data_IF_592145970158
#
_entry.id   IF_592145970158
#
_cell.length_a   1.000
_cell.length_b   1.000
_cell.length_c   1.000
_cell.angle_alpha   90.00
_cell.angle_beta   90.00
_cell.angle_gamma   90.00
#
_symmetry.space_group_name_H-M   'P 1'
#
loop_
_entity.id
_entity.type
_entity.pdbx_description
1 polymer ?
#
# COMPACT_ATOMS: atom_id res chain seq x y z
N UNK A 1 -9.38 9.76 -17.36
CA UNK A 1 -10.09 9.25 -15.75
C UNK A 1 -9.46 7.90 -15.95
N UNK A 2 -8.17 7.76 -15.60
CA UNK A 2 -8.05 6.37 -14.92
C UNK A 2 -8.61 5.99 -13.45
N UNK A 3 -8.78 5.56 -13.33
CA UNK A 3 -9.81 4.59 -12.11
C UNK A 3 -8.33 4.93 -11.02
N UNK A 4 -8.60 6.02 -10.27
CA UNK A 4 -7.49 5.53 -9.05
C UNK A 4 -7.96 4.26 -8.15
N UNK A 5 -6.88 3.42 -8.42
CA UNK A 5 -6.82 2.00 -7.95
C UNK A 5 -6.51 2.54 -6.35
N UNK A 6 -7.66 1.83 -6.26
CA UNK A 6 -7.60 1.96 -4.39
C UNK A 6 -6.64 0.41 -3.61
N UNK A 7 -5.64 0.42 -4.23
CA UNK A 7 -4.29 -0.52 -3.85
C UNK A 7 -3.80 0.11 -2.62
N UNK A 8 -4.31 -0.92 -1.68
CA UNK A 8 -3.79 -0.74 -0.54
C UNK A 8 -3.76 -2.09 0.77
N UNK A 9 -3.41 -3.05 -0.03
CA UNK A 9 -4.12 -4.39 0.59
C UNK A 9 -2.87 -5.02 -0.82
N UNK A 10 -1.23 -5.42 0.48
CA UNK A 10 -0.14 -6.28 0.10
C UNK A 10 0.46 -6.85 1.07
N UNK A 11 1.24 -7.83 0.70
CA UNK A 11 2.26 -8.18 1.92
C UNK A 11 3.65 -7.66 0.91
N UNK A 12 4.31 -8.02 1.78
CA UNK A 12 6.49 -7.84 1.10
C UNK A 12 6.83 -8.64 2.09
N UNK A 13 7.27 -9.23 0.96
CA UNK A 13 9.26 -10.00 1.45
C UNK A 13 10.44 -8.70 1.83
N UNK A 14 11.02 -8.33 2.61
CA UNK A 14 11.84 -7.28 2.66
C UNK A 14 13.19 -7.59 3.55
N UNK A 15 14.43 -6.92 2.69
CA UNK A 15 15.45 -6.85 3.73
C UNK A 15 15.56 -4.97 3.81
N UNK A 16 15.55 -4.56 5.00
CA UNK A 16 15.81 -2.78 5.87
C UNK A 16 16.96 -3.24 6.52
N UNK A 17 17.50 -2.33 6.51
CA UNK A 17 18.86 -1.90 7.55
C UNK A 17 18.41 -1.41 8.91
N UNK A 18 17.17 -0.88 9.28
CA UNK A 18 16.33 -0.81 10.35
C UNK A 18 15.23 -1.84 10.68
N UNK A 19 14.82 -1.71 12.19
CA UNK A 19 13.87 -2.14 12.24
C UNK A 19 12.61 -0.61 12.86
N UNK A 20 13.06 0.34 12.78
CA UNK A 20 12.25 1.54 13.38
C UNK A 20 11.57 1.75 12.09
N UNK A 21 10.50 1.75 11.52
CA UNK A 21 9.92 2.11 10.47
C UNK A 21 8.32 3.09 11.20
N UNK A 22 8.91 3.80 12.62
CA UNK A 22 7.96 4.91 12.73
C UNK A 22 7.36 5.96 12.19
N UNK A 23 8.14 6.12 10.50
CA UNK A 23 8.01 7.33 9.79
C UNK A 23 7.19 6.52 8.74
N UNK A 24 7.10 5.72 8.88
CA UNK A 24 6.13 4.71 7.27
C UNK A 24 4.81 4.66 7.33
N UNK A 25 4.17 4.78 6.19
CA UNK A 25 2.26 5.23 6.07
C UNK A 25 2.24 3.76 5.99
N UNK A 26 0.43 3.16 6.19
CA UNK A 26 0.18 1.91 5.66
C UNK A 26 -0.40 1.95 4.42
N UNK A 27 -1.06 1.33 4.23
CA UNK A 27 -1.60 1.42 2.11
C UNK A 27 -1.16 1.22 1.41
N UNK A 28 -0.25 1.83 0.57
CA UNK A 28 0.06 1.70 -0.41
C UNK A 28 1.50 2.09 -0.14
N UNK A 29 2.02 2.02 0.85
CA UNK A 29 3.04 2.16 1.31
C UNK A 29 4.06 1.07 2.21
N UNK A 30 3.10 -0.05 2.40
CA UNK A 30 2.77 -1.16 2.83
C UNK A 30 3.89 -1.07 4.93
N UNK A 31 3.87 -0.31 5.22
CA UNK A 31 4.18 -0.12 6.13
C UNK A 31 6.62 0.05 6.56
N UNK A 32 6.50 0.10 5.20
CA UNK A 32 7.90 0.48 4.58
C UNK A 32 8.40 2.05 4.63
N UNK A 33 7.49 2.67 3.89
CA UNK A 33 7.98 3.87 3.22
C UNK A 33 7.09 4.96 3.55
N UNK A 34 7.06 6.22 2.95
CA UNK A 34 6.05 7.15 3.57
C UNK A 34 6.26 7.99 1.71
N UNK A 35 5.56 9.18 1.52
CA UNK A 35 5.37 10.05 0.43
C UNK A 35 6.85 10.41 -0.07
N UNK A 36 7.26 10.82 0.89
CA UNK A 36 8.83 11.84 0.99
C UNK A 36 10.03 11.18 0.68
N UNK A 37 10.15 9.34 1.23
CA UNK A 37 10.76 8.92 0.85
C UNK A 37 11.25 7.46 0.04
N UNK A 38 9.68 7.57 -0.39
CA UNK A 38 9.33 6.23 -1.19
C UNK A 38 10.79 6.42 -3.12
N UNK A 39 10.90 5.43 -3.27
CA UNK A 39 12.04 5.39 -4.39
C UNK A 39 13.14 6.27 -4.31
N UNK A 40 13.81 6.77 -2.71
CA UNK A 40 15.05 7.23 -2.55
C UNK A 40 15.69 5.81 -2.14
N UNK A 41 17.03 5.68 -3.15
CA UNK A 41 18.38 4.83 -2.91
C UNK A 41 18.59 4.49 -1.49
N UNK A 42 18.98 6.07 -0.80
CA UNK A 42 19.68 6.16 0.38
C UNK A 42 18.77 5.51 1.52
N UNK A 43 17.75 4.99 1.34
CA UNK A 43 17.02 4.21 2.17
C UNK A 43 17.27 2.49 2.37
N UNK A 44 18.28 2.26 1.49
CA UNK A 44 18.41 0.85 1.82
C UNK A 44 17.77 -0.11 2.01
N UNK A 45 16.33 -0.16 1.95
CA UNK A 45 15.76 -0.74 1.45
C UNK A 45 15.34 -1.78 0.44
N UNK A 46 15.09 -2.77 0.16
CA UNK A 46 14.41 -3.47 -1.24
C UNK A 46 13.27 -4.47 -0.45
N UNK A 47 12.20 -4.16 -1.58
CA UNK A 47 10.77 -5.25 -0.92
C UNK A 47 10.64 -5.63 -1.93
N UNK A 48 10.10 -7.43 -2.41
CA UNK A 48 9.20 -7.78 -3.53
C UNK A 48 8.02 -7.52 -2.76
N UNK A 49 6.92 -6.81 -3.44
CA UNK A 49 5.74 -7.03 -3.24
C UNK A 49 5.10 -7.65 -3.72
N UNK A 50 4.14 -8.16 -3.47
CA UNK A 50 2.27 -9.41 -3.47
C UNK A 50 1.26 -8.17 -3.53
N UNK A 51 1.16 -7.27 -4.99
CA UNK A 51 -0.11 -6.80 -4.82
C UNK A 51 -1.43 -7.83 -5.74
N UNK A 52 -2.58 -7.24 -5.21
CA UNK A 52 -3.48 -7.96 -5.46
C UNK A 52 -3.98 -7.36 -6.94
N UNK A 53 -3.63 -6.86 -7.96
CA UNK A 53 -3.44 -6.21 -8.96
C UNK A 53 -3.47 -7.49 -10.27
N UNK A 54 -2.78 -8.08 -10.62
CA UNK A 54 -2.74 -9.13 -11.38
C UNK A 54 -1.51 -10.26 -11.22
N UNK A 55 -2.02 -11.12 -10.28
CA UNK A 55 -1.29 -12.45 -9.32
C UNK A 55 -1.40 -13.45 -11.09
N UNK A 56 -0.36 -14.27 -11.49
CA UNK A 56 -0.44 -15.30 -12.05
C UNK A 56 0.86 -15.64 -12.18
N UNK A 57 1.15 -17.16 -13.07
CA UNK A 57 1.94 -17.69 -13.34
C UNK A 57 1.99 -18.46 -14.74
N UNK A 58 2.82 -18.70 -14.91
CA UNK A 58 3.79 -20.07 -16.31
C UNK A 58 3.77 -21.24 -16.21
N UNK A 59 2.59 -22.09 -17.70
CA UNK A 59 2.37 -23.63 -16.82
C UNK A 59 3.82 -23.96 -17.58
N UNK A 60 4.41 -25.55 -16.78
CA UNK A 60 5.20 -26.04 -17.71
C UNK A 60 5.19 -25.71 -19.33
N UNK A 61 4.38 -25.50 -20.35
CA UNK A 61 4.08 -25.41 -21.50
C UNK A 61 4.03 -23.69 -21.74
N UNK A 62 4.92 -23.17 -20.61
CA UNK A 62 4.79 -21.89 -21.33
C UNK A 62 3.64 -20.67 -21.36
N UNK A 63 2.08 -21.23 -20.77
CA UNK A 63 0.91 -20.71 -20.83
C UNK A 63 1.10 -19.65 -19.46
N UNK A 64 0.44 -18.80 -19.89
CA UNK A 64 -0.08 -17.45 -18.59
C UNK A 64 -1.15 -17.91 -18.33
N UNK A 65 -1.10 -18.36 -16.66
CA UNK A 65 -2.67 -19.00 -15.90
C UNK A 65 -2.25 -17.82 -14.97
N UNK A 66 -4.02 -16.57 -14.99
CA UNK A 66 -4.35 -15.69 -14.11
C UNK A 66 -4.51 -16.64 -12.73
N UNK A 67 -4.43 -15.94 -11.51
CA UNK A 67 -4.43 -15.99 -9.82
C UNK A 67 -5.73 -15.62 -9.43
N UNK A 68 -6.43 -16.13 -8.71
CA UNK A 68 -7.08 -14.91 -7.83
C UNK A 68 -6.34 -15.02 -6.36
N UNK A 69 -5.84 -13.66 -5.93
CA UNK A 69 -5.41 -13.54 -4.47
C UNK A 69 -6.98 -13.30 -3.54
N UNK A 70 -7.80 -13.34 -3.47
CA UNK A 70 -8.72 -13.12 -3.07
C UNK A 70 -9.47 -14.62 -2.88
N UNK A 71 -9.09 -15.57 -3.41
CA UNK A 71 -9.32 -16.77 -3.44
C UNK A 71 -8.98 -17.90 -1.94
N UNK A 72 -8.21 -17.06 -1.44
CA UNK A 72 -8.03 -17.94 0.04
C UNK A 72 -7.24 -19.10 -0.18
N UNK A 73 -7.05 -19.47 -1.42
CA UNK A 73 -6.37 -20.32 -1.90
C UNK A 73 -4.75 -20.51 -1.81
N UNK A 74 -4.10 -21.16 -0.68
CA UNK A 74 -2.70 -21.47 -0.57
C UNK A 74 -1.83 -21.10 -1.69
N UNK A 75 -0.95 -20.36 -2.03
CA UNK A 75 -0.02 -20.31 -2.60
C UNK A 75 1.67 -20.30 -2.42
N UNK A 76 2.67 -20.47 -2.93
CA UNK A 76 3.96 -20.87 -2.58
C UNK A 76 5.06 -19.61 -3.92
N UNK A 77 5.08 -18.94 -2.67
CA UNK A 77 6.49 -17.62 -4.13
C UNK A 77 7.84 -18.37 -3.48
N UNK A 78 8.53 -18.22 -4.60
CA UNK A 78 10.08 -18.54 -4.78
C UNK A 78 10.92 -17.19 -5.16
N UNK A 79 11.64 -16.65 -4.11
CA UNK A 79 12.57 -15.22 -4.60
C UNK A 79 13.92 -15.45 -4.57
N UNK A 80 14.57 -15.92 -6.18
CA UNK A 80 15.50 -16.50 -5.78
C UNK A 80 16.49 -15.10 -6.48
N UNK A 81 17.92 -15.06 -6.10
CA UNK A 81 18.97 -14.02 -6.37
C UNK A 81 20.45 -15.02 -7.07
N UNK A 82 20.64 -14.32 -8.14
CA UNK A 82 21.76 -15.11 -8.85
C UNK A 82 23.03 -13.70 -8.22
N UNK A 83 23.85 -13.99 -7.50
CA UNK A 83 24.87 -13.19 -7.25
C UNK A 83 25.60 -12.47 -8.39
N UNK A 84 25.92 -13.92 -9.09
CA UNK A 84 27.28 -13.58 -10.45
C UNK A 84 26.63 -13.20 -11.53
N UNK A 85 25.17 -13.29 -11.79
CA UNK A 85 24.59 -12.65 -13.04
C UNK A 85 23.80 -11.44 -12.61
N UNK A 86 23.61 -11.03 -11.13
CA UNK A 86 23.11 -9.93 -10.66
C UNK A 86 21.35 -9.88 -11.08
N UNK A 87 20.66 -11.16 -10.93
CA UNK A 87 19.47 -11.38 -11.24
C UNK A 87 18.42 -11.60 -10.40
N UNK A 88 17.51 -10.68 -10.20
CA UNK A 88 15.96 -11.47 -9.49
C UNK A 88 15.64 -12.00 -9.98
N UNK A 89 14.44 -13.56 -9.61
CA UNK A 89 13.62 -13.76 -10.17
C UNK A 89 12.51 -14.28 -9.27
N UNK A 90 11.56 -14.10 -9.40
CA UNK A 90 10.35 -14.42 -8.73
C UNK A 90 9.32 -14.97 -9.24
N UNK A 91 8.54 -16.25 -8.31
CA UNK A 91 7.79 -17.22 -9.27
C UNK A 91 7.05 -17.67 -8.00
N UNK A 92 5.95 -17.56 -8.86
CA UNK A 92 4.37 -17.46 -7.79
C UNK A 92 3.77 -18.89 -8.00
N UNK A 93 2.99 -19.97 -7.37
CA UNK A 93 2.03 -21.09 -7.82
C UNK A 93 1.26 -21.41 -7.23
N UNK A 94 0.07 -22.05 -7.07
CA UNK A 94 -0.76 -22.68 -6.00
C UNK A 94 0.35 -23.72 -5.47
N UNK A 95 0.01 -23.40 -4.39
CA UNK A 95 1.05 -24.37 -3.41
C UNK A 95 1.05 -26.29 -3.66
N UNK A 96 0.24 -26.71 -4.70
CA UNK A 96 0.60 -28.14 -5.01
C UNK A 96 0.86 -28.32 -6.17
N UNK A 97 0.94 -26.86 -7.34
CA UNK A 97 2.07 -26.94 -8.48
C UNK A 97 3.38 -26.24 -7.99
N UNK A 98 4.38 -27.47 -8.52
CA UNK A 98 5.95 -27.68 -8.62
C UNK A 98 6.17 -26.48 -9.22
N UNK A 99 7.09 -25.67 -8.56
CA UNK A 99 8.37 -24.45 -8.71
C UNK A 99 7.89 -24.65 -10.41
N UNK A 100 7.56 -23.16 -11.03
CA UNK A 100 7.33 -23.08 -12.26
C UNK A 100 8.66 -22.65 -12.88
N UNK A 101 9.22 -23.55 -14.19
CA UNK A 101 10.73 -23.38 -15.12
C UNK A 101 10.67 -21.95 -15.36
N UNK A 102 9.12 -20.75 -15.74
CA UNK A 102 9.36 -19.98 -16.00
C UNK A 102 8.95 -18.62 -14.92
N UNK A 103 9.96 -18.05 -14.40
CA UNK A 103 9.71 -16.98 -13.25
C UNK A 103 8.54 -15.63 -13.80
N UNK A 104 7.58 -15.27 -13.14
CA UNK A 104 6.65 -14.63 -12.71
C UNK A 104 7.42 -12.89 -13.55
N UNK A 105 8.63 -12.97 -12.94
CA UNK A 105 9.06 -11.22 -12.68
C UNK A 105 11.13 -12.26 -13.25
N UNK A 106 11.66 -11.41 -14.07
CA UNK A 106 13.06 -11.45 -13.99
C UNK A 106 13.84 -10.33 -14.37
N UNK A 107 14.70 -9.72 -13.29
CA UNK A 107 14.85 -8.33 -13.07
C UNK A 107 16.32 -8.15 -12.80
N UNK A 108 17.56 -7.80 -14.07
CA UNK A 108 18.69 -7.25 -13.67
C UNK A 108 18.45 -6.54 -12.60
N UNK A 109 18.79 -6.86 -11.44
CA UNK A 109 19.43 -6.29 -9.66
C UNK A 109 20.58 -6.43 -9.58
N UNK A 110 21.65 -4.97 -9.06
CA UNK A 110 22.84 -5.43 -7.82
C UNK A 110 22.71 -4.90 -6.71
N UNK A 111 22.30 -6.09 -6.14
CA UNK A 111 22.34 -5.66 -4.49
C UNK A 111 23.21 -5.42 -3.42
N UNK A 112 24.69 -5.21 -4.39
CA UNK A 112 25.45 -4.60 -3.54
C UNK A 112 25.60 -3.30 -3.71
N UNK A 113 24.74 -2.47 -4.57
CA UNK A 113 24.19 -0.85 -4.44
C UNK A 113 22.70 -0.93 -2.90
N UNK A 114 22.46 -1.65 -2.31
CA UNK A 114 20.94 -1.53 -2.10
C UNK A 114 21.72 -2.57 -0.67
N UNK A 115 21.97 -3.70 -0.51
CA UNK A 115 22.30 -4.23 0.89
C UNK A 115 23.48 -3.43 1.79
N UNK A 116 23.38 -3.83 3.05
CA UNK A 116 24.50 -2.90 3.98
C UNK A 116 24.85 -4.29 4.21
N UNK A 117 26.40 -4.36 5.26
CA UNK A 117 26.58 -5.32 5.76
C UNK A 117 25.76 -6.07 6.93
N UNK A 118 24.75 -5.39 7.48
CA UNK A 118 24.12 -5.86 8.28
C UNK A 118 22.59 -5.29 7.76
N UNK A 119 21.86 -6.26 7.70
CA UNK A 119 20.45 -5.98 7.32
C UNK A 119 19.29 -7.12 7.96
N UNK A 120 18.07 -6.68 8.15
CA UNK A 120 17.57 -7.15 8.83
C UNK A 120 16.18 -7.90 7.45
N UNK A 121 15.84 -9.23 7.40
CA UNK A 121 14.66 -10.01 6.67
C UNK A 121 13.29 -9.87 7.37
N UNK A 122 12.69 -9.89 6.75
CA UNK A 122 11.02 -10.23 7.24
C UNK A 122 10.11 -9.65 6.37
N UNK A 123 8.89 -9.57 6.84
CA UNK A 123 7.50 -9.17 6.20
C UNK A 123 6.84 -8.14 6.74
N UNK A 124 6.30 -7.64 5.58
CA UNK A 124 5.37 -6.21 5.61
C UNK A 124 4.08 -6.17 5.19
N UNK A 125 3.05 -6.10 5.69
CA UNK A 125 1.55 -6.15 5.60
C UNK A 125 1.04 -5.21 6.24
N UNK A 126 0.27 -4.47 4.90
CA UNK A 126 -1.10 -3.23 5.32
C UNK A 126 -2.38 -3.72 4.53
N UNK A 127 -3.30 -3.46 5.25
CA UNK A 127 -5.02 -3.44 4.56
C UNK A 127 -5.03 -1.77 4.31
N UNK A 128 -5.98 -2.10 3.44
CA UNK A 128 -6.75 -0.84 3.15
C UNK A 128 -7.93 -0.72 3.50
N UNK A 129 -8.79 -0.35 3.17
CA UNK A 129 -10.12 -0.06 3.49
C UNK A 129 -10.63 -0.82 3.81
N UNK A 130 -10.70 -2.09 2.79
CA UNK A 130 -11.58 -3.75 2.38
C UNK A 130 -10.54 -4.46 3.44
N UNK A 131 -11.03 -4.85 4.20
CA UNK A 131 -10.24 -6.07 5.42
C UNK A 131 -9.84 -7.14 4.57
N UNK A 132 -8.61 -7.13 4.37
CA UNK A 132 -7.69 -8.62 3.78
C UNK A 132 -6.61 -9.62 4.92
N UNK A 133 -7.23 -10.46 5.06
CA UNK A 133 -6.14 -11.21 6.17
C UNK A 133 -4.92 -11.39 4.91
N UNK A 134 -4.02 -11.52 5.86
CA UNK A 134 -2.77 -12.13 5.18
C UNK A 134 -1.80 -12.63 5.96
N UNK A 135 -1.85 -14.42 5.43
CA UNK A 135 -0.95 -15.39 6.13
C UNK A 135 0.35 -15.37 5.86
N UNK A 136 1.25 -15.90 6.63
CA UNK A 136 2.67 -17.00 6.12
C UNK A 136 2.68 -17.92 7.13
N UNK A 137 2.26 -18.97 5.92
CA UNK A 137 1.92 -20.61 6.40
C UNK A 137 3.62 -21.40 6.52
N UNK A 138 4.40 -20.93 6.29
CA UNK A 138 5.57 -21.24 6.62
C UNK A 138 6.52 -20.26 5.62
N UNK A 139 7.81 -20.20 5.84
CA UNK A 139 8.88 -19.67 5.00
C UNK A 139 10.29 -20.62 5.50
N UNK A 140 11.19 -20.62 4.46
CA UNK A 140 12.49 -21.01 4.47
C UNK A 140 13.00 -19.86 3.59
N UNK A 141 14.77 -19.44 4.48
CA UNK A 141 15.15 -18.71 3.70
C UNK A 141 16.74 -18.86 4.03
N UNK A 142 17.68 -18.75 3.03
CA UNK A 142 19.19 -18.86 2.97
C UNK A 142 19.60 -18.18 2.04
N UNK A 143 20.84 -18.00 2.58
CA UNK A 143 21.52 -16.58 1.92
C UNK A 143 22.63 -17.12 0.87
N UNK A 144 23.25 -18.29 0.75
CA UNK A 144 24.26 -18.86 0.24
C UNK A 144 24.24 -20.38 -0.40
N UNK A 145 22.97 -20.94 -0.26
CA UNK A 145 22.23 -22.01 -0.91
C UNK A 145 21.03 -21.81 -0.84
N UNK A 146 20.26 -23.15 -1.81
CA UNK A 146 19.20 -22.94 -2.15
C UNK A 146 18.59 -23.65 -0.58
N UNK A 147 17.33 -22.53 -0.37
CA UNK A 147 16.22 -22.12 0.71
C UNK A 147 15.86 -23.85 0.63
N UNK A 148 15.47 -24.80 2.06
CA UNK A 148 15.19 -25.95 2.22
C UNK A 148 13.31 -25.69 1.54
N UNK A 149 12.70 -26.58 1.10
CA UNK A 149 11.80 -27.19 0.44
C UNK A 149 10.55 -27.01 1.45
N UNK A 150 9.94 -26.53 1.39
CA UNK A 150 8.21 -26.73 2.30
C UNK A 150 8.00 -27.72 2.69
N UNK A 151 7.60 -28.55 3.52
CA UNK A 151 7.01 -29.84 3.61
C UNK A 151 5.64 -29.59 3.97
N UNK A 152 4.62 -29.31 2.59
CA UNK A 152 3.26 -28.73 2.66
C UNK A 152 2.75 -29.43 3.25
N UNK A 153 2.60 -30.88 3.68
CA UNK A 153 2.02 -31.61 4.86
C UNK A 153 1.74 -31.30 6.16
N UNK A 154 2.85 -30.09 6.51
CA UNK A 154 2.80 -29.40 7.98
C UNK A 154 2.36 -28.34 8.07
N UNK A 155 2.33 -27.88 6.73
CA UNK A 155 1.96 -26.26 6.98
C UNK A 155 0.22 -26.24 7.65
N UNK A 156 -0.20 -24.85 8.62
CA UNK A 156 -0.94 -24.79 9.28
C UNK A 156 -2.37 -24.78 8.07
N UNK A 157 -3.37 -25.74 8.31
CA UNK A 157 -4.53 -25.17 7.84
C UNK A 157 -5.32 -23.84 7.91
N UNK A 158 -5.71 -23.23 7.24
CA UNK A 158 -6.69 -22.02 7.39
C UNK A 158 -8.11 -22.59 7.54
N UNK A 159 -8.45 -21.36 8.82
CA UNK A 159 -10.07 -21.56 8.68
C UNK A 159 -10.77 -21.59 7.59
N UNK A 160 -11.62 -22.06 7.53
CA UNK A 160 -12.22 -21.63 5.74
C UNK A 160 -13.06 -20.48 5.94
N UNK A 161 -12.92 -19.29 5.42
CA UNK A 161 -13.70 -18.09 5.26
C UNK A 161 -15.18 -18.55 5.82
N UNK A 162 -15.68 -17.80 6.59
CA UNK A 162 -17.15 -18.27 7.22
C UNK A 162 -17.75 -17.88 5.90
N UNK A 163 -18.88 -19.13 5.83
CA UNK A 163 -19.11 -19.50 4.10
C UNK A 163 -20.58 -18.61 4.71
N UNK A 164 -20.77 -17.87 3.84
CA UNK A 164 -22.48 -17.26 4.01
C UNK A 164 -23.26 -18.18 3.39
N UNK A 165 -23.78 -18.62 4.66
CA UNK A 165 -24.46 -20.05 4.76
C UNK A 165 -25.35 -19.66 3.88
N UNK A 166 -26.22 -20.61 2.17
CA UNK A 166 -27.24 -20.61 2.00
C UNK A 166 -27.73 -21.70 2.80
N UNK A 167 -28.62 -21.50 3.85
CA UNK A 167 -29.34 -22.64 4.28
C UNK A 167 -30.60 -22.92 3.86
N UNK A 168 -30.71 -23.75 3.02
CA UNK A 168 -31.58 -24.88 2.32
C UNK A 168 -30.83 -25.87 1.61
N UNK A 169 -31.24 -27.56 2.40
CA UNK A 169 -30.86 -28.26 1.76
C UNK A 169 -32.08 -28.67 0.83
N UNK A 170 -31.76 -28.50 -0.75
CA UNK A 170 -32.89 -28.65 -1.29
C UNK A 170 -32.93 -30.15 -2.24
N UNK A 171 -34.15 -30.87 -1.56
CA UNK A 171 -34.14 -32.05 -1.85
C UNK A 171 -34.59 -31.96 -3.57
N UNK A 172 -34.61 -32.92 -4.35
CA UNK A 172 -34.97 -32.78 -5.78
C UNK A 172 -36.72 -33.16 -5.82
N UNK A 173 -37.33 -33.72 -5.25
CA UNK A 173 -38.90 -34.00 -5.18
C UNK A 173 -39.79 -32.98 -4.25
N UNK A 174 -39.91 -32.16 -5.07
CA UNK A 174 -41.69 -31.42 -4.41
C UNK A 174 -41.89 -30.82 -5.54
N UNK A 175 -43.60 -31.27 -6.07
CA UNK A 175 -44.31 -30.30 -7.08
C UNK A 175 -44.54 -29.00 -6.71
N UNK A 176 -44.51 -28.02 -8.16
CA UNK A 176 -44.34 -26.59 -7.46
C UNK A 176 -45.45 -26.02 -6.89
N UNK A 177 -45.61 -25.31 -5.86
CA UNK A 177 -47.09 -24.37 -5.84
C UNK A 177 -47.36 -23.57 -6.36
N UNK A 178 -49.22 -23.90 -6.45
CA UNK A 178 -50.07 -23.08 -7.11
C UNK A 178 -50.11 -21.41 -7.28
N UNK A 179 -50.16 -20.98 -7.69
CA UNK A 179 -50.25 -19.07 -8.01
C UNK A 179 -50.94 -18.82 -6.19
N UNK A 180 -51.19 -18.32 -5.29
CA UNK A 180 -51.50 -17.48 -4.59
C UNK A 180 -51.38 -16.02 -4.63
N UNK A 181 -52.52 -14.95 -4.51
CA UNK A 181 -52.55 -13.72 -4.85
C UNK A 181 -51.97 -12.70 -3.48
N UNK A 182 -51.02 -12.02 -4.03
CA UNK A 182 -50.74 -10.86 -3.07
C UNK A 182 -51.31 -9.89 -2.92
N UNK A 183 -51.45 -10.10 -1.49
CA UNK A 183 -52.39 -9.10 -0.98
C UNK A 183 -51.46 -8.37 0.68
N UNK A 184 -50.97 -7.39 0.98
CA UNK A 184 -50.28 -7.23 2.04
C UNK A 184 -48.99 -6.78 2.50
N UNK A 185 -49.87 -4.86 2.76
CA UNK A 185 -48.86 -3.96 3.11
C UNK A 185 -48.38 -3.36 4.17
N UNK A 186 -47.25 -3.57 4.50
CA UNK A 186 -46.96 -3.51 5.70
C UNK A 186 -45.79 -3.77 6.51
N UNK A 187 -44.56 -3.61 7.01
CA UNK A 187 -44.03 -2.51 7.33
C UNK A 187 -42.52 -1.75 6.79
N UNK A 188 -42.87 -1.02 6.24
CA UNK A 188 -41.45 0.03 5.69
C UNK A 188 -41.25 1.52 6.37
N UNK A 189 -42.14 1.28 7.51
CA UNK A 189 -41.72 2.93 8.20
C UNK A 189 -41.05 2.56 9.33
N UNK A 190 -40.13 1.46 9.89
CA UNK A 190 -39.48 2.06 11.29
C UNK A 190 -38.08 1.56 11.09
N UNK A 191 -37.84 0.97 9.67
CA UNK A 191 -36.41 0.83 9.51
C UNK A 191 -35.98 2.41 8.56
N UNK A 192 -36.42 3.00 8.26
CA UNK A 192 -35.97 4.52 7.59
C UNK A 192 -35.29 5.02 8.72
N UNK A 193 -36.19 5.63 9.64
CA UNK A 193 -35.77 6.52 10.94
C UNK A 193 -34.37 6.00 11.39
N UNK A 194 -34.71 4.80 11.91
CA UNK A 194 -33.33 4.02 12.72
C UNK A 194 -31.83 4.29 11.35
N UNK A 195 -32.01 3.82 10.58
CA UNK A 195 -31.07 4.32 9.24
C UNK A 195 -30.25 5.54 9.23
N UNK A 196 -31.31 6.65 9.24
CA UNK A 196 -31.37 7.87 8.96
C UNK A 196 -30.34 8.50 10.42
N UNK A 197 -30.65 8.01 11.72
CA UNK A 197 -30.03 7.91 12.98
C UNK A 197 -28.65 7.40 13.15
N UNK A 198 -28.29 6.29 12.02
CA UNK A 198 -27.58 5.85 12.16
C UNK A 198 -26.31 6.77 11.40
N UNK A 199 -26.74 6.80 10.25
CA UNK A 199 -26.19 7.88 9.16
C UNK A 199 -25.46 8.94 9.87
N UNK A 200 -26.69 9.48 10.60
CA UNK A 200 -25.99 11.13 11.27
C UNK A 200 -25.34 10.77 12.08
N UNK A 201 -25.03 9.66 13.21
CA UNK A 201 -24.24 9.12 13.70
C UNK A 201 -22.76 8.97 13.35
N UNK A 202 -22.61 8.29 12.58
CA UNK A 202 -21.52 8.38 11.58
C UNK A 202 -20.90 9.79 10.61
N UNK A 203 -21.38 10.81 10.66
CA UNK A 203 -21.23 11.97 10.07
C UNK A 203 -20.83 13.10 10.74
N UNK A 204 -21.54 12.63 12.32
CA UNK A 204 -21.10 13.61 13.74
C UNK A 204 -19.76 13.08 13.98
N UNK A 205 -19.63 11.93 14.11
CA UNK A 205 -18.37 10.90 14.61
C UNK A 205 -17.59 11.28 13.32
N UNK A 206 -16.84 11.44 12.14
CA UNK A 206 -16.43 11.52 11.17
C UNK A 206 -15.61 12.87 11.19
N UNK A 207 -16.87 13.80 11.28
CA UNK A 207 -16.43 15.56 11.56
C UNK A 207 -15.40 15.77 12.37
N UNK A 208 -15.87 15.26 13.69
CA UNK A 208 -15.19 15.14 14.93
C UNK A 208 -13.77 14.80 14.97
N UNK A 209 -13.71 13.17 14.10
CA UNK A 209 -12.29 13.05 13.88
C UNK A 209 -11.70 14.14 12.96
N UNK A 210 -12.30 14.34 12.30
CA UNK A 210 -11.39 15.33 11.36
C UNK A 210 -11.34 16.99 11.80
N UNK A 211 -12.05 17.39 12.90
CA UNK A 211 -11.81 18.32 13.37
C UNK A 211 -10.83 18.21 14.60
N UNK A 212 -10.65 16.84 15.38
CA UNK A 212 -9.67 16.39 16.35
C UNK A 212 -8.10 16.36 15.44
N UNK A 213 -8.12 15.52 14.18
CA UNK A 213 -7.48 15.21 13.08
C UNK A 213 -6.88 16.81 13.23
N UNK A 214 -7.38 18.33 12.51
CA UNK A 214 -6.70 19.21 12.32
C UNK A 214 -6.53 20.10 13.08
N UNK A 215 -6.75 19.64 14.40
CA UNK A 215 -5.84 20.21 15.85
C UNK A 215 -4.99 19.44 15.91
N UNK A 216 -4.93 18.57 15.70
CA UNK A 216 -3.50 17.76 15.93
C UNK A 216 -2.21 18.25 14.85
N UNK A 217 -3.03 18.64 14.05
CA UNK A 217 -1.71 18.88 12.41
C UNK A 217 -2.09 20.32 12.58
N UNK A 218 -2.87 21.15 13.55
CA UNK A 218 -2.29 22.62 13.65
C UNK A 218 -0.62 22.93 13.93
N UNK A 219 -0.15 23.34 13.24
CA UNK A 219 1.36 23.91 13.14
C UNK A 219 1.46 23.96 14.71
N UNK A 220 1.73 23.10 15.83
CA UNK A 220 3.00 23.53 17.22
C UNK A 220 3.50 24.76 17.01
N UNK A 221 2.90 25.81 17.35
CA UNK A 221 3.92 27.08 17.33
C UNK A 221 4.76 26.59 19.20
N UNK A 222 6.78 26.61 18.27
CA UNK A 222 6.73 26.28 19.23
C UNK A 222 7.79 27.83 20.06
N UNK A 223 7.54 27.85 21.35
CA UNK A 223 7.97 29.19 22.25
C UNK A 223 8.79 30.15 21.72
N UNK A 224 9.82 29.41 20.84
CA UNK A 224 10.91 30.20 20.04
C UNK A 224 10.82 30.97 19.40
N UNK A 225 9.51 30.97 18.35
CA UNK A 225 9.55 31.05 17.15
C UNK A 225 8.60 32.68 17.28
N UNK A 226 8.21 32.92 18.53
CA UNK A 226 8.03 34.32 18.86
C UNK A 226 8.80 35.67 18.92
N UNK A 227 10.01 35.36 19.51
CA UNK A 227 10.37 36.09 19.94
C UNK A 227 11.81 36.52 18.84
N UNK A 228 12.66 35.33 17.80
CA UNK A 228 13.42 35.79 16.92
C UNK A 228 13.39 34.94 15.33
N UNK A 229 12.08 34.56 15.17
CA UNK A 229 12.05 34.25 13.68
C UNK A 229 12.14 35.03 12.55
N UNK A 230 12.63 35.00 11.65
CA UNK A 230 12.65 35.63 10.07
C UNK A 230 11.49 35.30 9.43
N UNK A 231 10.47 35.82 9.06
CA UNK A 231 9.04 35.46 8.52
C UNK A 231 9.16 34.57 7.24
N UNK A 232 8.50 33.44 7.68
CA UNK A 232 8.82 32.18 6.83
C UNK A 232 7.59 32.64 5.51
N UNK A 233 7.65 32.28 4.97
CA UNK A 233 6.66 32.49 3.54
C UNK A 233 6.77 31.36 3.03
N UNK A 234 5.46 31.10 2.75
CA UNK A 234 4.76 29.77 1.81
C UNK A 234 5.16 29.78 0.33
N UNK A 235 5.55 27.95 0.12
CA UNK A 235 6.11 28.25 -1.40
C UNK A 235 5.22 28.87 -2.01
N UNK A 236 3.87 28.83 -2.21
CA UNK A 236 2.65 29.32 -2.66
C UNK A 236 2.66 30.89 -2.92
N UNK A 237 3.37 31.48 -1.86
CA UNK A 237 3.90 33.06 -1.73
C UNK A 237 4.64 33.17 -2.24
N UNK A 238 5.69 32.25 -2.91
CA UNK A 238 7.52 32.83 -2.78
C UNK A 238 6.73 32.51 -4.69
N UNK A 239 5.84 31.63 -5.24
CA UNK A 239 6.07 31.13 -6.71
C UNK A 239 4.77 32.13 -6.95
N UNK A 240 3.92 32.68 -6.47
CA UNK A 240 3.27 33.78 -6.93
C UNK A 240 4.25 35.42 -6.72
N UNK A 241 4.63 35.50 -5.57
CA UNK A 241 5.75 36.76 -5.57
C UNK A 241 6.96 36.56 -7.16
N UNK A 242 7.14 35.63 -7.20
CA UNK A 242 8.23 35.74 -8.45
C UNK A 242 7.53 35.11 -9.50
N UNK A 243 5.98 34.83 -9.79
CA UNK A 243 5.41 34.84 -10.95
C UNK A 243 5.60 33.40 -11.68
N UNK A 244 6.01 32.36 -10.99
CA UNK A 244 6.40 31.39 -11.31
C UNK A 244 7.82 30.98 -11.49
N UNK A 245 8.62 31.69 -10.94
CA UNK A 245 10.08 31.79 -11.01
C UNK A 245 10.92 32.10 -12.50
N UNK A 246 10.12 33.06 -13.24
CA UNK A 246 10.37 33.52 -14.00
C UNK A 246 11.54 34.56 -14.45
N UNK A 247 12.08 35.43 -13.27
CA UNK A 247 13.11 36.10 -13.60
C UNK A 247 14.19 35.91 -12.89
N UNK A 248 15.17 34.95 -13.71
CA UNK A 248 16.51 35.24 -13.06
C UNK A 248 17.17 35.97 -13.13
N UNK A 249 17.90 36.20 -11.94
CA UNK A 249 19.22 37.57 -11.47
C UNK A 249 20.01 36.87 -11.22
N UNK A 250 20.68 35.94 -10.80
CA UNK A 250 21.86 35.20 -10.67
C UNK A 250 21.79 33.34 -11.10
N UNK A 251 22.94 32.83 -11.56
CA UNK A 251 23.08 31.12 -11.03
C UNK A 251 24.40 30.86 -10.10
N UNK A 252 24.39 30.32 -9.54
CA UNK A 252 25.70 29.55 -9.03
C UNK A 252 25.74 28.12 -8.65
N UNK A 253 26.77 27.55 -7.55
CA UNK A 253 26.73 26.79 -6.82
C UNK A 253 26.04 26.23 -6.22
N UNK A 254 25.23 26.95 -5.78
CA UNK A 254 23.92 26.75 -4.68
C UNK A 254 22.88 26.73 -5.18
N UNK A 255 21.96 27.04 -6.71
CA UNK A 255 20.83 27.18 -7.25
C UNK A 255 20.72 28.54 -7.72
N UNK A 256 19.69 28.47 -8.03
CA UNK A 256 19.17 29.62 -8.95
C UNK A 256 18.20 30.93 -7.91
N UNK A 257 18.82 32.10 -8.02
CA UNK A 257 18.15 32.89 -7.64
C UNK A 257 17.11 34.04 -8.69
N UNK A 258 15.97 34.01 -8.63
CA UNK A 258 14.99 34.64 -9.15
C UNK A 258 14.39 35.90 -8.04
N UNK A 259 14.14 37.22 -9.13
CA UNK A 259 13.19 38.34 -8.39
C UNK A 259 12.17 37.94 -8.27
N UNK A 260 11.20 38.73 -7.40
CA UNK A 260 9.82 38.61 -6.99
C UNK A 260 9.75 39.90 -6.58
N UNK A 261 8.12 40.11 -6.37
CA UNK A 261 8.17 40.61 -5.06
C UNK A 261 6.63 40.59 -4.32
N UNK A 262 6.95 40.58 -2.84
CA UNK A 262 5.72 39.81 -2.13
C UNK A 262 4.84 40.67 -2.05
N UNK A 263 3.49 39.64 -2.43
CA UNK A 263 2.08 39.98 -2.25
C UNK A 263 1.03 40.56 -1.26
N UNK A 264 1.97 40.40 -0.14
CA UNK A 264 1.35 41.28 0.69
C UNK A 264 2.00 42.48 1.62
N UNK A 265 3.24 42.67 1.46
CA UNK A 265 3.97 43.75 1.48
C UNK A 265 4.42 44.91 0.09
N UNK A 266 3.84 44.58 -0.94
CA UNK A 266 4.42 45.04 -2.17
C UNK A 266 6.01 44.98 -2.51
N UNK A 267 7.16 44.69 -1.20
CA UNK A 267 8.60 44.73 -1.19
C UNK A 267 9.25 43.77 -2.22
N UNK A 268 10.29 44.23 -2.99
CA UNK A 268 11.05 43.58 -4.31
C UNK A 268 11.79 42.79 -2.77
N UNK A 269 12.52 41.27 -3.41
CA UNK A 269 12.51 40.00 -3.02
C UNK A 269 13.53 39.30 -4.26
N UNK A 270 14.50 38.57 -3.29
CA UNK A 270 15.45 37.85 -4.23
C UNK A 270 14.74 36.40 -3.73
N UNK A 271 14.44 34.97 -4.38
CA UNK A 271 14.05 33.99 -4.29
C UNK A 271 15.09 33.06 -4.36
N UNK A 272 15.90 32.18 -3.51
CA UNK A 272 16.60 31.22 -4.36
C UNK A 272 16.01 29.73 -4.47
N UNK A 273 15.98 29.41 -4.94
CA UNK A 273 15.41 28.00 -5.50
C UNK A 273 16.64 26.98 -5.26
N UNK A 274 16.56 26.33 -4.17
CA UNK A 274 17.30 24.96 -3.68
C UNK A 274 16.80 23.73 -4.67
#
# INVERSE_FOLDING_TARGET
MVPVNTGGHGMAFLFSPSLDLSQALASAYLGLLNSTNNGQSTNHIIAVELDTVEPAYFSDEGSYISLDLQSGNPMQIWIDYNGEERLLNVTLAPIRVSKPNRPLLSTPLDLSQILLDTMYVGFSASTGILKSNQYILGWSFSRSAEAQNLDISKLPILPPPPSLTPSASFSPFAPPPEKAKEKGRGPIIIVFPVVAVFAAALITISGAIDIVQKKKYEEVYEDWEREYGPQRFSYKDLYKATKGFKELIGKGGFGKVYKGVLSTSGRPIAVKKI
#
